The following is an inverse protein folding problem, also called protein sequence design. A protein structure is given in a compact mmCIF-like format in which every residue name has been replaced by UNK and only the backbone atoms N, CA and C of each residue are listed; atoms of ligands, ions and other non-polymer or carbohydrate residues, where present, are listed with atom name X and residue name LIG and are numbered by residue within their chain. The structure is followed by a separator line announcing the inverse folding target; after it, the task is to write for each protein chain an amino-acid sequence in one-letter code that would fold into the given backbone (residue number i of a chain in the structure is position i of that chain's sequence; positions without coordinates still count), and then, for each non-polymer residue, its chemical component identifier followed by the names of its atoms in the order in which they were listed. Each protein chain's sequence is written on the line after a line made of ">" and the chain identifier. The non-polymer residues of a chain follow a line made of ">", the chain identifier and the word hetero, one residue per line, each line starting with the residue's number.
data_IF_236359906506
#
_entry.id   IF_236359906506
#
_cell.length_a   1.000
_cell.length_b   1.000
_cell.length_c   1.000
_cell.angle_alpha   90.00
_cell.angle_beta   90.00
_cell.angle_gamma   90.00
#
_symmetry.space_group_name_H-M   'P 1'
#
loop_
_entity.id
_entity.type
_entity.pdbx_description
1 polymer ?
#
# COMPACT_ATOMS: atom_id res chain seq x y z
N UNK A 1 -13.55 2.05 -15.55
CA UNK A 1 -13.04 2.90 -14.38
C UNK A 1 -13.83 1.92 -12.83
N UNK A 2 -12.47 1.26 -12.32
CA UNK A 2 -13.26 0.36 -11.37
C UNK A 2 -12.78 0.70 -9.93
N UNK A 3 -12.74 1.77 -10.10
CA UNK A 3 -12.26 2.49 -8.37
C UNK A 3 -13.77 2.13 -7.42
N UNK A 4 -14.25 1.08 -7.80
CA UNK A 4 -15.56 0.88 -7.06
C UNK A 4 -15.31 0.73 -5.52
N UNK A 5 -15.76 1.13 -4.41
CA UNK A 5 -14.91 1.40 -3.08
C UNK A 5 -16.30 0.60 -2.21
N UNK A 6 -16.01 0.22 -1.31
CA UNK A 6 -16.94 -0.44 -0.64
C UNK A 6 -17.13 0.35 0.42
N UNK A 7 -17.91 1.02 1.35
CA UNK A 7 -17.84 1.98 2.07
C UNK A 7 -18.43 1.33 2.89
N UNK A 8 -17.61 0.15 4.06
CA UNK A 8 -18.58 -0.24 5.35
C UNK A 8 -17.73 0.68 6.66
N UNK A 9 -18.67 1.49 6.98
CA UNK A 9 -18.29 2.15 8.00
C UNK A 9 -19.26 2.01 9.23
N UNK A 10 -18.72 0.92 10.08
CA UNK A 10 -19.14 0.84 11.47
C UNK A 10 -18.60 2.34 12.52
N UNK A 11 -19.91 2.67 13.43
CA UNK A 11 -18.98 3.70 14.14
C UNK A 11 -18.77 3.44 15.45
N UNK A 12 -17.71 3.13 16.32
CA UNK A 12 -17.61 2.96 17.24
C UNK A 12 -16.84 3.86 18.07
N UNK A 13 -17.58 3.97 19.57
CA UNK A 13 -17.11 4.43 20.77
C UNK A 13 -16.58 3.90 21.29
N UNK A 14 -15.26 4.67 21.53
CA UNK A 14 -13.70 4.31 22.72
C UNK A 14 -13.78 5.27 23.67
N UNK A 15 -13.28 4.77 24.99
CA UNK A 15 -13.13 5.69 26.01
C UNK A 15 -11.73 5.70 25.86
N UNK A 16 -11.08 6.59 26.78
CA UNK A 16 -9.87 7.06 27.01
C UNK A 16 -9.44 6.05 27.13
N UNK A 17 -7.80 5.64 26.31
CA UNK A 17 -7.15 4.33 26.91
C UNK A 17 -7.71 3.12 26.46
N UNK A 18 -8.74 3.28 25.88
CA UNK A 18 -9.84 1.89 25.47
C UNK A 18 -9.10 1.24 24.25
N UNK A 19 -9.19 -0.08 23.82
CA UNK A 19 -8.32 -0.32 22.78
C UNK A 19 -9.94 -1.76 22.24
N UNK A 20 -9.98 -1.20 21.12
CA UNK A 20 -10.58 -2.41 19.95
C UNK A 20 -10.04 -3.05 18.97
N UNK A 21 -10.77 -4.52 19.03
CA UNK A 21 -9.94 -5.37 17.88
C UNK A 21 -11.22 -5.72 16.58
N UNK A 22 -10.92 -4.95 15.89
CA UNK A 22 -11.54 -5.55 14.68
C UNK A 22 -10.81 -6.69 13.71
N UNK A 23 -12.17 -8.13 13.80
CA UNK A 23 -11.43 -8.68 12.62
C UNK A 23 -12.09 -8.15 11.36
N UNK A 24 -10.87 -8.30 10.32
CA UNK A 24 -11.48 -7.84 9.01
C UNK A 24 -12.21 -8.79 8.32
N UNK A 25 -12.12 -10.28 8.54
CA UNK A 25 -13.21 -11.20 8.09
C UNK A 25 -14.61 -11.26 8.70
N UNK A 26 -14.73 -10.21 9.68
CA UNK A 26 -15.97 -10.34 9.85
C UNK A 26 -16.91 -9.09 9.21
N UNK A 27 -15.71 -8.29 9.19
CA UNK A 27 -16.17 -7.05 8.22
C UNK A 27 -16.50 -6.71 7.07
N UNK A 28 -15.31 -7.17 6.14
CA UNK A 28 -15.03 -7.48 4.92
C UNK A 28 -15.74 -9.11 3.95
N UNK A 29 -15.16 -9.97 4.76
CA UNK A 29 -15.43 -11.39 4.69
C UNK A 29 -14.16 -12.34 3.95
N UNK A 30 -14.31 -13.21 3.89
CA UNK A 30 -12.97 -13.75 4.02
C UNK A 30 -12.35 -13.64 2.48
N UNK A 31 -11.17 -13.99 2.44
CA UNK A 31 -10.23 -13.46 0.70
C UNK A 31 -10.15 -12.48 0.51
N UNK A 32 -10.43 -11.27 1.20
CA UNK A 32 -10.64 -10.03 1.35
C UNK A 32 -8.62 -9.33 1.18
N UNK A 33 -8.66 -8.72 0.36
CA UNK A 33 -7.19 -8.13 0.16
C UNK A 33 -7.72 -6.83 -0.12
N UNK A 34 -6.84 -6.08 0.79
CA UNK A 34 -7.09 -4.65 0.54
C UNK A 34 -7.13 -3.26 1.74
N UNK A 35 -7.06 -2.32 1.81
CA UNK A 35 -6.57 -1.10 2.76
C UNK A 35 -7.90 -0.71 3.55
N UNK A 36 -7.34 -0.04 4.64
CA UNK A 36 -9.11 0.11 5.52
C UNK A 36 -8.42 1.72 5.52
N UNK A 37 -9.12 2.45 5.76
CA UNK A 37 -9.22 3.87 6.23
C UNK A 37 -9.91 3.72 7.61
N UNK A 38 -9.37 4.55 9.16
CA UNK A 38 -9.81 4.68 10.17
C UNK A 38 -9.99 6.02 10.32
N UNK A 39 -11.36 6.53 10.86
CA UNK A 39 -11.39 8.19 11.46
C UNK A 39 -11.72 8.31 12.66
N UNK A 40 -11.22 9.20 13.42
CA UNK A 40 -11.56 9.35 14.91
C UNK A 40 -11.79 10.84 14.95
N UNK A 41 -12.64 11.60 15.90
CA UNK A 41 -12.51 13.00 16.23
C UNK A 41 -11.73 12.97 17.89
N UNK A 42 -10.69 11.91 17.86
CA UNK A 42 -9.70 11.69 18.91
C UNK A 42 -8.20 11.49 18.46
N UNK A 43 -6.82 11.64 18.52
CA UNK A 43 -6.20 11.11 18.22
C UNK A 43 -5.74 9.52 18.81
N UNK A 44 -5.47 8.84 17.70
CA UNK A 44 -5.54 6.68 17.64
C UNK A 44 -4.46 6.66 17.84
N UNK A 45 -3.62 5.37 17.92
CA UNK A 45 -2.86 4.76 17.64
C UNK A 45 -3.34 3.10 16.89
N UNK A 46 -3.37 2.96 15.63
CA UNK A 46 -3.47 1.65 15.03
C UNK A 46 -2.32 0.37 14.94
N UNK A 47 -2.71 -0.47 15.29
CA UNK A 47 -1.57 -1.22 14.63
C UNK A 47 -2.17 -2.40 13.87
N UNK A 48 -2.38 -3.00 12.76
CA UNK A 48 -2.97 -3.96 11.84
C UNK A 48 -1.74 -5.50 12.00
N UNK A 49 -2.48 -6.22 12.39
CA UNK A 49 -1.88 -7.92 12.58
C UNK A 49 -2.45 -8.55 11.77
N UNK A 50 -1.71 -9.22 10.51
CA UNK A 50 -2.35 -10.60 9.45
C UNK A 50 -1.46 -11.46 9.94
N UNK A 51 -2.65 -12.48 10.21
CA UNK A 51 -2.05 -13.80 10.50
C UNK A 51 -2.51 -14.98 9.62
N UNK A 52 -1.59 -15.57 9.61
CA UNK A 52 -1.89 -16.86 9.34
C UNK A 52 -1.33 -17.81 9.80
N UNK A 53 -1.56 -19.44 9.10
CA UNK A 53 -1.62 -20.54 9.20
C UNK A 53 0.16 -20.80 10.30
N UNK A 54 0.91 -20.07 9.23
CA UNK A 54 2.49 -20.34 9.26
C UNK A 54 3.15 -18.88 9.04
N UNK A 55 2.68 -18.00 9.11
CA UNK A 55 3.11 -16.84 9.32
C UNK A 55 2.56 -15.62 9.95
N UNK A 56 2.83 -14.46 10.78
CA UNK A 56 2.44 -13.47 11.67
C UNK A 56 3.10 -12.03 10.52
N UNK A 57 2.92 -10.98 10.77
CA UNK A 57 3.33 -9.94 10.07
C UNK A 57 2.28 -8.56 11.03
N UNK A 58 3.13 -7.84 11.40
CA UNK A 58 2.61 -6.49 12.34
C UNK A 58 3.17 -5.36 11.95
N UNK A 59 2.02 -3.93 11.64
CA UNK A 59 2.53 -2.59 11.12
C UNK A 59 1.88 -1.75 11.59
N UNK A 60 2.44 -0.62 12.35
CA UNK A 60 2.00 0.59 12.68
C UNK A 60 0.73 1.15 11.61
N UNK A 61 -0.92 1.54 11.63
CA UNK A 61 -1.24 2.39 10.32
C UNK A 61 -0.19 4.00 10.60
N UNK A 62 -0.82 4.02 9.28
CA UNK A 62 0.01 5.71 9.17
C UNK A 62 -1.06 6.35 9.39
N UNK A 63 -0.45 7.74 9.61
CA UNK A 63 -1.70 8.94 9.51
C UNK A 63 -1.82 9.76 8.48
N UNK A 64 -2.64 9.74 7.91
CA UNK A 64 -3.28 10.15 6.79
C UNK A 64 -4.76 10.82 6.93
N UNK A 65 -4.40 11.59 7.77
CA UNK A 65 -5.86 11.98 8.51
C UNK A 65 -5.82 13.89 8.21
N UNK A 66 -4.92 14.22 8.35
CA UNK A 66 -4.48 15.49 8.52
C UNK A 66 -4.74 16.30 7.60
N UNK A 67 -4.54 15.73 6.25
CA UNK A 67 -4.40 16.58 4.87
C UNK A 67 -5.01 15.38 3.80
N UNK A 68 -6.61 15.84 3.29
CA UNK A 68 -6.69 15.37 2.74
C UNK A 68 -6.32 16.10 0.91
N UNK A 69 -6.06 17.25 1.32
CA UNK A 69 -5.34 18.41 0.30
C UNK A 69 -3.84 18.56 0.68
N UNK A 70 -3.43 18.01 1.34
CA UNK A 70 -1.84 18.74 1.90
C UNK A 70 -0.98 17.23 1.79
N UNK A 71 0.28 16.98 0.81
CA UNK A 71 0.88 15.76 0.49
C UNK A 71 2.43 15.70 1.72
N UNK A 72 1.66 16.20 2.32
CA UNK A 72 3.04 15.93 3.51
C UNK A 72 3.14 14.66 3.96
N UNK A 73 2.27 13.70 3.51
CA UNK A 73 2.74 12.63 4.22
C UNK A 73 2.42 12.00 3.47
N UNK A 74 3.27 10.84 3.40
CA UNK A 74 3.81 9.98 2.01
C UNK A 74 4.75 10.52 1.13
N UNK A 75 5.51 9.72 0.98
CA UNK A 75 6.36 9.65 0.03
C UNK A 75 6.30 9.69 -1.63
N UNK A 76 6.58 10.56 -2.35
CA UNK A 76 7.02 10.36 -3.66
C UNK A 76 7.78 9.01 -4.44
N UNK A 77 8.47 8.73 -3.36
CA UNK A 77 10.02 7.28 -3.80
C UNK A 77 9.55 6.91 -2.32
N UNK A 78 9.42 5.55 -2.12
CA UNK A 78 9.80 4.52 -1.32
C UNK A 78 10.55 2.99 -1.42
N UNK A 79 11.18 2.95 -0.43
CA UNK A 79 12.11 1.88 -0.79
C UNK A 79 11.68 0.54 0.22
N UNK A 80 11.56 -0.35 -0.72
CA UNK A 80 11.63 -1.59 -0.02
C UNK A 80 12.42 -2.44 -0.10
N UNK A 81 13.84 -2.48 1.59
CA UNK A 81 15.20 -2.73 0.94
C UNK A 81 15.24 -3.94 0.86
N UNK A 82 14.59 -5.15 1.55
CA UNK A 82 15.02 -6.14 1.25
C UNK A 82 13.56 -7.37 0.58
N UNK A 83 13.18 -7.92 0.12
CA UNK A 83 12.12 -8.85 -1.01
C UNK A 83 13.10 -9.99 -1.49
N UNK A 84 12.12 -10.90 -1.12
CA UNK A 84 12.02 -12.78 -2.14
C UNK A 84 11.44 -12.58 -2.92
N UNK A 85 11.27 -13.30 -4.17
CA UNK A 85 10.84 -14.02 -4.71
C UNK A 85 11.35 -15.73 -5.26
N UNK A 86 10.82 -16.60 -4.37
CA UNK A 86 10.79 -18.21 -4.05
C UNK A 86 12.35 -18.33 -3.79
N UNK A 87 12.67 -17.38 -2.71
CA UNK A 87 13.86 -17.74 -1.95
C UNK A 87 13.77 -18.71 -0.66
N UNK A 88 14.40 -19.80 -1.00
CA UNK A 88 14.21 -20.46 -0.01
C UNK A 88 12.92 -20.87 0.75
N UNK A 89 12.03 -20.96 0.14
CA UNK A 89 10.94 -21.14 0.66
C UNK A 89 9.82 -19.59 1.16
N UNK A 90 10.72 -18.50 0.71
CA UNK A 90 10.18 -16.96 1.55
C UNK A 90 9.86 -16.64 -0.06
N UNK A 91 8.21 -15.62 0.23
CA UNK A 91 7.93 -15.20 -0.59
C UNK A 91 7.37 -13.64 -0.38
N UNK A 92 7.83 -12.34 -1.00
CA UNK A 92 6.81 -11.26 -0.78
C UNK A 92 5.97 -11.10 -1.41
N UNK A 93 4.68 -9.91 -0.77
CA UNK A 93 3.55 -9.28 -1.28
C UNK A 93 3.90 -7.76 -0.96
N UNK A 94 4.14 -7.24 -2.28
CA UNK A 94 4.65 -5.68 -2.23
C UNK A 94 2.98 -5.07 -2.28
N UNK A 95 2.87 -4.57 -1.07
CA UNK A 95 1.35 -3.56 -1.01
C UNK A 95 1.70 -1.97 -1.06
N UNK A 96 1.31 -1.29 -1.87
CA UNK A 96 1.39 0.01 -2.26
C UNK A 96 0.21 0.58 -2.52
N UNK A 97 -0.06 1.69 -1.10
CA UNK A 97 -1.74 2.18 -1.26
C UNK A 97 -1.21 3.76 -1.43
N UNK A 98 -2.18 4.23 -1.97
CA UNK A 98 -2.65 5.66 -2.04
C UNK A 98 -3.23 6.58 -1.34
N UNK A 99 -2.10 7.23 -0.76
CA UNK A 99 -3.27 7.94 0.23
C UNK A 99 -3.82 9.45 0.21
N UNK A 100 -3.77 9.45 -1.24
CA UNK A 100 -4.40 10.44 -1.51
C UNK A 100 -6.12 10.53 -1.47
N UNK A 101 -7.14 11.13 -1.49
CA UNK A 101 -8.71 10.87 -1.41
C UNK A 101 -9.45 10.98 -2.67
N UNK A 102 -8.73 11.60 -3.40
CA UNK A 102 -8.93 12.24 -4.65
C UNK A 102 -8.75 11.97 -6.29
N UNK A 103 -7.37 11.68 -6.11
CA UNK A 103 -6.32 11.64 -6.78
C UNK A 103 -5.93 10.00 -6.83
N UNK A 104 -6.10 9.16 -8.20
CA UNK A 104 -5.57 7.89 -8.80
C UNK A 104 -4.15 8.09 -8.44
N UNK A 105 -3.12 7.08 -8.56
CA UNK A 105 -1.68 7.26 -7.92
C UNK A 105 -1.26 6.53 -9.51
N UNK A 106 -0.65 6.95 -10.89
CA UNK A 106 0.24 6.09 -11.57
C UNK A 106 1.69 5.67 -10.58
N UNK A 107 1.80 4.40 -10.41
CA UNK A 107 2.65 4.15 -9.36
C UNK A 107 4.27 3.59 -10.90
N UNK A 108 4.94 3.48 -10.57
CA UNK A 108 6.24 2.80 -11.37
C UNK A 108 7.15 2.52 -10.06
N UNK A 109 7.00 0.65 -10.31
CA UNK A 109 8.03 0.02 -9.32
C UNK A 109 9.25 -0.62 -9.95
N UNK A 110 10.05 -0.66 -9.14
CA UNK A 110 11.10 -0.89 -9.82
C UNK A 110 11.93 -2.07 -9.03
N UNK A 111 12.03 -3.17 -9.49
CA UNK A 111 12.58 -4.36 -9.07
C UNK A 111 14.53 -3.90 -8.91
N UNK A 112 15.01 -4.23 -8.29
CA UNK A 112 16.42 -4.11 -7.97
C UNK A 112 17.15 -5.29 -7.30
N UNK A 113 18.51 -5.59 -8.12
CA UNK A 113 19.57 -6.57 -7.18
C UNK A 113 19.87 -5.98 -6.08
N UNK A 114 20.91 -7.06 -5.64
CA UNK A 114 21.66 -6.36 -4.53
C UNK A 114 22.73 -6.00 -5.13
N UNK A 115 22.99 -5.40 -6.58
CA UNK A 115 23.92 -4.48 -7.02
C UNK A 115 23.77 -2.94 -7.32
N UNK A 116 21.79 -3.28 -7.34
CA UNK A 116 21.23 -2.14 -7.76
C UNK A 116 21.02 -1.95 -9.05
N UNK A 117 21.06 -2.74 -9.83
CA UNK A 117 20.83 -2.91 -11.01
C UNK A 117 19.33 -3.54 -11.46
N UNK A 118 18.54 -2.53 -12.15
CA UNK A 118 17.14 -2.58 -12.54
C UNK A 118 16.80 -4.06 -13.09
N UNK A 119 16.20 -5.32 -12.89
CA UNK A 119 16.03 -6.50 -12.93
C UNK A 119 14.96 -6.00 -14.03
N UNK A 120 13.43 -5.89 -13.97
CA UNK A 120 12.18 -5.37 -13.83
C UNK A 120 11.32 -4.25 -13.83
N UNK A 121 10.65 -3.63 -14.27
CA UNK A 121 10.16 -2.62 -13.86
C UNK A 121 8.31 -2.82 -14.16
N UNK A 122 7.38 -2.44 -13.03
CA UNK A 122 5.65 -2.53 -13.69
C UNK A 122 5.36 -0.84 -13.36
N UNK A 123 4.32 -0.85 -14.40
CA UNK A 123 3.62 0.63 -13.97
C UNK A 123 2.31 -0.25 -14.46
N UNK A 124 1.43 0.39 -12.70
CA UNK A 124 0.37 0.48 -12.69
C UNK A 124 -0.37 1.99 -11.89
N UNK A 125 -2.03 1.36 -11.91
CA UNK A 125 -2.68 2.70 -11.24
C UNK A 125 -3.19 2.10 -9.82
N UNK A 126 -3.19 2.73 -8.95
CA UNK A 126 -3.58 3.05 -7.38
C UNK A 126 -4.46 3.84 -7.16
N UNK A 127 -6.01 3.19 -7.15
CA UNK A 127 -7.04 4.01 -6.97
C UNK A 127 -6.90 5.14 -5.64
N UNK A 128 -7.85 6.14 -5.60
CA UNK A 128 -7.83 6.86 -4.42
C UNK A 128 -8.10 6.16 -3.08
N UNK A 129 -7.03 6.04 -1.88
CA UNK A 129 -7.42 5.46 -1.14
C UNK A 129 -7.38 3.89 -1.06
N UNK A 130 -6.77 3.55 -2.51
CA UNK A 130 -7.16 2.16 -2.64
C UNK A 130 -5.91 1.86 -2.66
N UNK A 131 -5.46 0.37 -2.63
CA UNK A 131 -4.23 -0.07 -2.57
C UNK A 131 -4.07 -1.39 -3.66
N UNK A 132 -2.80 -1.92 -4.50
CA UNK A 132 -2.29 -2.67 -5.70
C UNK A 132 -1.37 -3.41 -4.84
N UNK A 133 -1.72 -4.75 -4.66
CA UNK A 133 -0.45 -5.64 -4.50
C UNK A 133 0.03 -6.67 -5.29
N UNK A 134 1.34 -6.49 -5.31
CA UNK A 134 1.96 -7.29 -6.01
C UNK A 134 3.24 -8.44 -5.82
N UNK A 135 2.35 -9.39 -5.90
CA UNK A 135 3.03 -10.76 -5.70
C UNK A 135 4.10 -11.08 -6.67
N UNK A 136 5.37 -11.27 -5.38
CA UNK A 136 6.41 -11.22 -6.74
C UNK A 136 6.69 -12.51 -7.34
N UNK A 137 6.48 -13.94 -7.06
CA UNK A 137 6.40 -14.96 -7.74
C UNK A 137 5.48 -14.59 -9.43
N UNK A 138 4.68 -13.61 -9.06
CA UNK A 138 3.82 -14.04 -10.60
C UNK A 138 4.17 -12.55 -11.23
N UNK A 139 5.31 -12.08 -10.61
CA UNK A 139 5.55 -11.01 -11.57
C UNK A 139 6.65 -11.16 -12.44
N UNK A 140 6.38 -10.63 -14.28
CA UNK A 140 7.03 -11.26 -15.37
C UNK A 140 8.27 -10.76 -15.35
N UNK A 141 9.51 -11.28 -15.69
CA UNK A 141 10.74 -11.32 -15.96
C UNK A 141 11.65 -10.92 -14.39
N UNK A 142 11.20 -11.38 -12.96
CA UNK A 142 11.68 -11.58 -11.83
C UNK A 142 12.13 -12.88 -11.71
N UNK A 143 13.17 -12.97 -11.33
CA UNK A 143 14.06 -14.67 -11.68
C UNK A 143 13.31 -14.93 -10.30
N UNK A 144 13.26 -16.33 -9.99
CA UNK A 144 12.99 -17.42 -9.49
C UNK A 144 14.05 -17.30 -8.39
N UNK A 145 14.04 -17.98 -7.13
CA UNK A 145 15.27 -17.79 -6.09
C UNK A 145 16.11 -16.65 -5.86
N UNK A 146 15.54 -15.80 -6.45
CA UNK A 146 15.51 -13.79 -6.21
C UNK A 146 15.53 -13.19 -4.75
N UNK A 147 16.47 -12.26 -4.65
CA UNK A 147 16.43 -11.86 -3.73
C UNK A 147 17.10 -10.28 -4.16
N UNK A 148 16.42 -8.69 -3.28
CA UNK A 148 16.94 -7.65 -3.82
C UNK A 148 15.87 -6.69 -3.01
N UNK A 149 15.75 -5.46 -3.69
CA UNK A 149 15.26 -4.84 -3.27
C UNK A 149 14.04 -4.09 -4.17
N UNK A 150 13.43 -2.91 -3.45
CA UNK A 150 12.09 -2.46 -4.64
C UNK A 150 12.49 -0.78 -4.35
N UNK A 151 12.11 0.09 -5.46
CA UNK A 151 11.88 1.47 -5.20
C UNK A 151 10.34 1.49 -5.89
N UNK A 152 9.27 2.20 -5.21
CA UNK A 152 7.84 2.70 -5.66
C UNK A 152 7.86 4.25 -6.02
N UNK A 153 7.69 4.74 -7.27
CA UNK A 153 7.75 5.85 -7.40
C UNK A 153 6.14 6.28 -7.98
N UNK A 154 5.33 7.41 -7.23
CA UNK A 154 4.53 7.96 -8.19
C UNK A 154 4.87 8.86 -9.23
N UNK A 155 4.14 8.35 -10.34
CA UNK A 155 4.75 9.83 -11.45
C UNK A 155 3.49 10.42 -11.13
N UNK A 156 4.46 11.35 -11.63
CA UNK A 156 3.84 13.11 -12.21
C UNK A 156 3.09 12.75 -13.78
N UNK A 157 2.05 13.01 -13.96
CA UNK A 157 1.49 13.05 -14.94
C UNK A 157 0.73 14.24 -15.99
N UNK A 158 0.96 14.33 -16.84
CA UNK A 158 0.41 15.18 -17.48
C UNK A 158 -0.69 14.74 -18.49
N UNK A 159 -1.82 15.47 -18.15
CA UNK A 159 -3.06 14.74 -19.32
C UNK A 159 -2.92 15.78 -20.72
N UNK A 160 -2.09 15.07 -21.95
CA UNK A 160 -1.71 16.19 -23.20
C UNK A 160 -2.86 17.45 -23.34
N UNK A 161 -2.10 18.45 -23.10
CA UNK A 161 -2.61 19.70 -23.10
C UNK A 161 -3.14 20.19 -21.46
N UNK A 162 -3.08 19.89 -20.76
CA UNK A 162 -3.50 19.62 -19.45
C UNK A 162 -2.24 20.41 -18.56
N UNK A 163 -2.96 20.84 -17.27
CA UNK A 163 -1.91 21.25 -16.46
C UNK A 163 -0.90 20.39 -15.84
N UNK A 164 0.00 20.12 -15.31
CA UNK A 164 0.80 19.36 -14.43
C UNK A 164 0.46 19.11 -13.40
N UNK A 165 -0.26 17.76 -13.29
CA UNK A 165 -0.53 17.53 -11.86
C UNK A 165 0.44 16.94 -11.28
N UNK A 166 0.15 17.45 -9.97
CA UNK A 166 1.57 16.53 -9.00
C UNK A 166 1.29 15.18 -8.88
N UNK A 167 2.37 14.05 -8.44
CA UNK A 167 2.22 12.51 -8.50
C UNK A 167 1.46 12.80 -7.02
N UNK A 168 0.44 12.00 -6.83
CA UNK A 168 0.40 11.83 -5.24
C UNK A 168 1.34 10.79 -4.53
N UNK A 169 0.89 11.14 -3.31
CA UNK A 169 1.76 10.59 -2.91
C UNK A 169 1.17 9.17 -2.34
N UNK A 170 2.31 8.13 -2.33
CA UNK A 170 1.73 6.75 -2.04
C UNK A 170 2.61 6.27 -0.74
N UNK A 171 2.50 4.81 -0.01
CA UNK A 171 3.11 4.27 0.51
C UNK A 171 3.54 3.09 0.07
N UNK A 172 4.36 2.40 0.58
CA UNK A 172 4.44 0.69 -0.02
C UNK A 172 5.19 0.39 1.61
N UNK A 173 4.72 -0.92 1.80
CA UNK A 173 4.95 -2.26 2.84
C UNK A 173 5.48 -3.49 2.24
#
# INVERSE_FOLDING_TARGET
>A
DDCLRPSLGDVLALSPGETVKLDANSVVGPDWLGSAWVRSTQPLGLVVDTMGPNHFTSYVGLPADVYELDFTYGNQVNYAPLIYSEYQGWDTALQVQNLSAITAAKVKVYFLDRGGDIITTLVDWVCPRGSQTFYLPAIAGLPGNWVGSVRVESQKWTTPGGPVVEAPPVTGV
#
